data_IF_236825050404
#
_entry.id   IF_236825050404
#
_cell.length_a   1.000
_cell.length_b   1.000
_cell.length_c   1.000
_cell.angle_alpha   90.00
_cell.angle_beta   90.00
_cell.angle_gamma   90.00
#
_symmetry.space_group_name_H-M   'P 1'
#
loop_
_entity.id
_entity.type
_entity.pdbx_description
1 polymer ?
#
# COMPACT_ATOMS: atom_id res chain seq x y z
N UNK A 1 -7.60 9.99 -15.94
CA UNK A 1 -8.23 9.54 -14.91
C UNK A 1 -8.90 10.84 -14.83
N UNK A 2 -10.42 10.87 -14.77
CA UNK A 2 -11.11 11.88 -14.23
C UNK A 2 -10.78 11.76 -12.55
N UNK A 3 -10.77 13.07 -11.68
CA UNK A 3 -10.55 13.45 -10.66
C UNK A 3 -11.98 13.35 -9.99
N UNK A 4 -12.01 12.61 -9.31
CA UNK A 4 -13.42 12.37 -8.35
C UNK A 4 -13.16 13.83 -7.42
N UNK A 5 -14.20 14.48 -7.55
CA UNK A 5 -13.91 15.54 -6.66
C UNK A 5 -14.51 15.36 -5.23
N UNK A 6 -13.73 15.66 -3.96
CA UNK A 6 -13.25 15.34 -2.81
C UNK A 6 -13.93 16.58 -2.02
N UNK A 7 -13.82 17.58 -2.19
CA UNK A 7 -14.15 19.27 -1.56
C UNK A 7 -15.94 18.68 -1.11
N UNK A 8 -15.62 19.07 0.13
CA UNK A 8 -17.10 18.82 0.99
C UNK A 8 -17.68 20.40 1.44
N UNK A 9 -19.18 20.23 1.15
CA UNK A 9 -19.80 21.24 1.07
C UNK A 9 -20.95 21.18 2.13
N UNK A 10 -21.34 22.10 2.95
CA UNK A 10 -22.55 22.13 3.48
C UNK A 10 -23.89 21.21 3.08
N UNK A 11 -23.82 21.12 2.03
CA UNK A 11 -25.53 20.33 1.66
C UNK A 11 -24.83 19.15 0.91
N UNK A 12 -23.81 18.63 1.16
CA UNK A 12 -23.61 17.10 1.54
C UNK A 12 -23.98 16.41 2.47
N UNK A 13 -24.66 15.43 1.93
CA UNK A 13 -25.18 14.65 2.98
C UNK A 13 -23.97 13.82 3.69
N UNK A 14 -24.01 12.98 4.90
CA UNK A 14 -23.52 12.20 5.67
C UNK A 14 -22.51 11.44 4.42
N UNK A 15 -23.63 10.31 3.92
CA UNK A 15 -23.36 9.22 2.87
C UNK A 15 -22.00 10.03 1.45
N UNK A 16 -22.96 11.68 1.18
CA UNK A 16 -21.79 12.02 0.22
C UNK A 16 -20.25 11.98 1.27
N UNK A 17 -20.26 12.05 2.37
CA UNK A 17 -19.23 13.04 2.95
C UNK A 17 -18.53 12.04 3.20
N UNK A 18 -18.69 10.89 3.52
CA UNK A 18 -18.07 9.12 3.43
C UNK A 18 -17.50 8.63 2.30
N UNK A 19 -18.36 9.43 1.19
CA UNK A 19 -18.27 8.75 0.12
C UNK A 19 -16.53 9.95 -0.28
N UNK A 20 -16.86 10.99 -0.47
CA UNK A 20 -15.34 11.88 -0.56
C UNK A 20 -14.38 11.56 0.81
N UNK A 21 -14.89 11.15 1.76
CA UNK A 21 -13.22 11.11 2.57
C UNK A 21 -12.73 9.48 2.22
N UNK A 22 -13.93 8.87 1.86
CA UNK A 22 -13.20 7.13 1.21
C UNK A 22 -12.26 7.37 -0.05
N UNK A 23 -12.49 8.34 -0.94
CA UNK A 23 -11.87 8.47 -2.17
C UNK A 23 -10.55 9.47 -1.64
N UNK A 24 -10.46 10.09 -0.24
CA UNK A 24 -8.84 10.37 -0.06
C UNK A 24 -8.41 9.29 0.54
N UNK A 25 -8.65 8.43 1.34
CA UNK A 25 -8.20 8.01 1.71
C UNK A 25 -7.75 6.64 0.53
N UNK A 26 -8.48 6.16 -0.37
CA UNK A 26 -7.34 5.47 -1.58
C UNK A 26 -6.90 6.21 -2.65
N UNK A 27 -6.50 6.88 -3.18
CA UNK A 27 -5.90 8.05 -3.30
C UNK A 27 -4.68 7.80 -2.42
N UNK A 28 -4.61 8.07 -0.91
CA UNK A 28 -3.00 8.26 -0.06
C UNK A 28 -2.67 6.56 0.08
N UNK A 29 -3.53 5.25 -0.04
CA UNK A 29 -3.44 4.26 -0.37
C UNK A 29 -2.34 3.70 -1.29
N UNK A 30 -3.42 4.13 -2.48
CA UNK A 30 -2.43 4.10 -3.92
C UNK A 30 -1.02 5.05 -3.96
N UNK A 31 -0.67 6.29 -3.74
CA UNK A 31 -0.03 6.54 -3.73
C UNK A 31 1.25 5.94 -2.83
N UNK A 32 1.18 5.69 -1.38
CA UNK A 32 1.69 5.24 -0.74
C UNK A 32 2.26 3.53 -1.04
N UNK A 33 1.23 2.94 -1.81
CA UNK A 33 1.75 1.53 -2.47
C UNK A 33 2.60 1.80 -3.87
N UNK A 34 2.47 2.55 -4.37
CA UNK A 34 3.51 3.48 -5.41
C UNK A 34 4.66 3.74 -5.19
N UNK A 35 4.57 4.28 -3.75
CA UNK A 35 5.96 4.84 -2.91
C UNK A 35 6.92 3.03 -2.12
N UNK A 36 5.99 2.29 -1.89
CA UNK A 36 6.58 1.14 -1.00
C UNK A 36 7.13 0.14 -2.14
N UNK A 37 6.42 0.02 -3.59
CA UNK A 37 7.37 -0.21 -4.85
C UNK A 37 8.46 0.16 -5.53
N UNK A 38 8.60 1.35 -5.14
CA UNK A 38 9.82 1.94 -5.74
C UNK A 38 11.15 1.70 -4.34
N UNK A 39 10.67 2.02 -3.07
CA UNK A 39 11.11 1.70 -1.95
C UNK A 39 11.71 0.14 -1.72
N UNK A 40 10.94 -1.19 -2.22
CA UNK A 40 11.33 -2.18 -2.48
C UNK A 40 12.00 -2.31 -3.51
N UNK A 41 11.73 -1.99 -4.67
CA UNK A 41 12.91 -2.07 -5.83
C UNK A 41 14.71 -1.46 -5.02
N UNK A 42 14.51 -0.56 -4.42
CA UNK A 42 15.78 0.16 -4.23
C UNK A 42 16.37 -1.22 -2.82
N UNK A 43 15.94 -1.97 -1.69
CA UNK A 43 16.08 -2.24 -1.00
C UNK A 43 16.11 -3.74 -1.79
N UNK A 44 15.96 -4.34 -2.91
CA UNK A 44 16.25 -5.46 -3.32
C UNK A 44 17.47 -4.74 -4.39
N UNK A 45 18.04 -4.02 -4.50
CA UNK A 45 19.05 -3.39 -5.34
C UNK A 45 20.39 -3.50 -4.23
N UNK A 46 20.14 -3.11 -3.17
CA UNK A 46 21.11 -3.10 -2.04
C UNK A 46 21.49 -4.55 -1.69
N UNK A 47 20.71 -5.40 -1.47
CA UNK A 47 20.42 -6.91 -1.19
C UNK A 47 21.38 -7.37 -2.57
N UNK A 48 21.15 -7.05 -3.43
CA UNK A 48 21.85 -8.15 -4.88
C UNK A 48 23.24 -7.63 -4.68
N UNK A 49 23.44 -6.57 -4.54
CA UNK A 49 25.22 -5.76 -4.79
C UNK A 49 26.06 -5.56 -3.90
N UNK A 50 25.02 -5.06 -2.44
CA UNK A 50 26.16 -5.60 -1.27
C UNK A 50 26.42 -6.20 -0.48
N UNK A 51 25.33 -7.34 -0.23
CA UNK A 51 24.96 -8.63 0.54
C UNK A 51 25.06 -9.90 -0.07
N UNK A 52 25.63 -9.84 -1.53
CA UNK A 52 25.55 -11.30 -3.03
C UNK A 52 26.22 -12.59 -1.93
N UNK A 53 27.22 -12.62 -1.32
CA UNK A 53 27.75 -13.80 -0.76
C UNK A 53 27.35 -14.19 0.76
N UNK A 54 26.24 -13.40 1.15
CA UNK A 54 25.66 -13.73 2.41
C UNK A 54 24.18 -14.89 2.16
N UNK A 55 24.29 -16.03 2.78
CA UNK A 55 23.19 -17.18 2.77
C UNK A 55 22.13 -16.18 3.22
N UNK A 56 22.26 -15.57 4.67
CA UNK A 56 20.60 -15.12 5.09
C UNK A 56 20.41 -13.84 4.61
N UNK A 57 21.04 -13.24 3.66
CA UNK A 57 20.62 -12.36 2.04
C UNK A 57 19.63 -13.17 1.54
N UNK A 58 19.99 -14.17 1.15
CA UNK A 58 19.06 -14.70 -0.24
C UNK A 58 17.67 -15.06 0.78
N UNK A 59 17.38 -15.66 2.23
CA UNK A 59 15.79 -15.28 2.65
C UNK A 59 15.30 -14.15 2.74
N UNK A 60 15.99 -12.98 2.77
CA UNK A 60 15.56 -11.67 2.81
C UNK A 60 15.05 -11.25 0.98
N UNK A 61 15.90 -11.78 0.63
CA UNK A 61 15.92 -11.06 -0.80
C UNK A 61 14.53 -11.79 -1.13
N UNK A 62 14.35 -12.92 -1.22
CA UNK A 62 12.75 -13.99 -1.34
C UNK A 62 11.77 -13.58 -0.73
N UNK A 63 12.06 -13.22 -0.28
CA UNK A 63 10.88 -11.92 1.21
C UNK A 63 10.38 -10.90 0.55
N UNK A 64 10.97 -9.72 0.12
CA UNK A 64 11.16 -8.99 -0.49
C UNK A 64 10.75 -9.32 -1.84
N UNK A 65 11.25 -9.44 -2.65
CA UNK A 65 10.55 -10.16 -3.98
C UNK A 65 9.21 -10.40 -3.90
N UNK A 66 8.91 -11.63 -2.81
CA UNK A 66 7.25 -12.01 -2.65
C UNK A 66 6.61 -10.72 -2.14
N UNK A 67 6.84 -10.10 -1.76
CA UNK A 67 6.63 -8.53 -0.70
C UNK A 67 6.19 -7.82 -1.83
N UNK A 68 7.14 -7.67 -3.14
CA UNK A 68 7.24 -6.59 -4.19
C UNK A 68 5.56 -7.27 -4.72
N UNK A 69 5.39 -8.38 -5.31
CA UNK A 69 4.81 -8.70 -6.11
C UNK A 69 2.89 -8.92 -5.25
N UNK A 70 2.70 -9.08 -4.17
CA UNK A 70 1.80 -8.59 -3.03
C UNK A 70 1.25 -7.17 -3.13
N UNK A 71 2.79 -6.43 -3.22
CA UNK A 71 2.44 -4.67 -3.20
C UNK A 71 1.85 -4.52 -4.65
N UNK A 72 2.19 -5.07 -5.63
CA UNK A 72 1.77 -5.08 -7.12
C UNK A 72 0.04 -5.32 -7.48
N UNK A 73 0.07 -6.59 -6.96
CA UNK A 73 -1.25 -7.29 -6.65
C UNK A 73 -2.44 -6.22 -6.09
N UNK A 74 -2.09 -6.08 -4.79
CA UNK A 74 -2.78 -4.85 -3.95
C UNK A 74 -2.69 -3.67 -4.69
N UNK A 75 -1.81 -3.02 -5.05
CA UNK A 75 -2.01 -1.52 -6.11
C UNK A 75 -2.84 -1.73 -7.20
N UNK A 76 -2.72 -3.08 -8.06
CA UNK A 76 -3.57 -3.30 -9.41
C UNK A 76 -5.04 -3.49 -8.58
N UNK A 77 -5.44 -3.63 -7.71
CA UNK A 77 -6.66 -4.02 -7.22
C UNK A 77 -7.47 -2.79 -6.47
N UNK A 78 -6.49 -1.80 -5.79
CA UNK A 78 -6.93 -0.56 -5.94
C UNK A 78 -6.85 0.29 -6.74
N UNK A 79 -6.45 0.26 -7.37
CA UNK A 79 -6.30 1.12 -9.37
C UNK A 79 -7.96 0.70 -9.94
N UNK A 80 -7.95 -0.69 -9.59
CA UNK A 80 -9.72 -1.35 -10.49
C UNK A 80 -10.42 -0.29 -9.55
N UNK A 81 -10.44 -0.76 -8.32
CA UNK A 81 -11.77 -0.23 -7.45
C UNK A 81 -11.96 1.66 -7.83
N UNK A 82 -10.64 1.87 -7.88
CA UNK A 82 -10.82 3.81 -8.26
C UNK A 82 -11.56 4.32 -8.88
N UNK A 83 -11.40 3.09 -10.12
CA UNK A 83 -11.99 3.17 -11.40
C UNK A 83 -13.26 3.37 -11.16
N UNK A 84 -13.99 1.79 -10.59
CA UNK A 84 -15.18 1.40 -10.66
C UNK A 84 -16.00 2.67 -9.48
N UNK A 85 -15.21 3.29 -8.48
CA UNK A 85 -16.27 4.59 -7.90
C UNK A 85 -16.17 5.68 -8.70
N UNK A 86 -16.60 5.67 -9.75
CA UNK A 86 -16.93 6.67 -11.01
C UNK A 86 -18.49 6.43 -10.62
N UNK A 87 -18.88 5.11 -10.70
CA UNK A 87 -20.19 4.95 -10.89
C UNK A 87 -20.91 5.37 -9.61
N UNK A 88 -20.27 5.46 -8.70
CA UNK A 88 -21.28 5.84 -7.37
C UNK A 88 -22.37 6.29 -7.86
N UNK A 89 -21.97 8.00 -8.59
CA UNK A 89 -22.69 8.72 -8.86
C UNK A 89 -23.95 8.63 -9.88
N UNK A 90 -24.28 7.17 -9.97
CA UNK A 90 -25.60 6.49 -10.14
C UNK A 90 -26.14 5.75 -9.29
N UNK A 91 -25.43 5.44 -8.15
CA UNK A 91 -26.48 5.20 -6.99
C UNK A 91 -27.76 5.73 -6.76
N UNK A 92 -28.97 5.47 -7.06
CA UNK A 92 -30.00 5.89 -6.60
C UNK A 92 -30.52 5.62 -5.00
N UNK A 93 -30.37 4.60 -4.03
CA UNK A 93 -30.01 4.23 -2.85
C UNK A 93 -29.31 3.79 -2.31
N UNK A 94 -29.51 4.14 -1.41
CA UNK A 94 -28.66 3.03 0.06
C UNK A 94 -27.74 1.79 0.11
N UNK A 95 -28.90 1.20 -0.39
CA UNK A 95 -28.12 -0.20 -0.88
C UNK A 95 -26.96 -0.20 -1.62
N UNK A 96 -26.92 0.72 -2.92
CA UNK A 96 -25.85 0.80 -3.92
C UNK A 96 -24.80 1.53 -2.79
N UNK A 97 -24.68 2.39 -2.29
CA UNK A 97 -24.46 3.33 -1.73
C UNK A 97 -23.22 2.21 -0.82
N UNK A 98 -23.98 1.62 0.30
CA UNK A 98 -23.54 0.77 1.49
C UNK A 98 -22.40 -0.76 0.57
N UNK A 99 -23.10 -0.90 -0.76
CA UNK A 99 -21.95 -2.15 -1.68
C UNK A 99 -20.37 -1.16 -1.55
N UNK A 100 -20.43 0.18 -1.82
CA UNK A 100 -19.14 0.66 -2.09
C UNK A 100 -18.32 1.25 -0.80
N UNK A 101 -19.24 1.49 0.26
CA UNK A 101 -18.70 1.59 1.90
C UNK A 101 -17.86 0.44 2.14
N UNK A 102 -18.93 -0.58 2.22
CA UNK A 102 -18.37 -2.18 2.72
C UNK A 102 -17.34 -2.89 1.76
N UNK A 103 -17.12 -2.54 0.46
CA UNK A 103 -15.76 -2.99 -0.50
C UNK A 103 -14.50 -1.80 -0.23
N UNK A 104 -14.90 -0.39 0.26
CA UNK A 104 -13.57 0.57 0.64
C UNK A 104 -13.14 -0.24 2.45
N UNK A 105 -14.18 -0.65 3.27
CA UNK A 105 -13.63 -1.55 3.89
C UNK A 105 -12.72 -2.35 4.01
N UNK A 106 -12.74 -2.91 2.88
CA UNK A 106 -12.39 -4.09 2.99
C UNK A 106 -10.88 -3.93 2.37
N UNK A 107 -11.17 -3.21 1.48
CA UNK A 107 -9.52 -2.61 0.94
C UNK A 107 -8.48 -2.25 2.09
N UNK A 108 -9.36 -1.05 3.36
CA UNK A 108 -8.44 -0.68 4.12
C UNK A 108 -7.97 -1.87 4.93
N UNK A 109 -8.89 -2.71 5.23
CA UNK A 109 -7.78 -3.69 5.94
C UNK A 109 -6.76 -4.66 5.64
N UNK A 110 -7.50 -4.79 4.24
CA UNK A 110 -6.34 -5.08 2.88
C UNK A 110 -4.81 -4.13 3.20
N UNK A 111 -5.00 -3.16 3.31
CA UNK A 111 -3.97 -2.29 2.70
C UNK A 111 -3.14 -2.03 4.16
N UNK A 112 -3.88 -1.80 5.26
CA UNK A 112 -3.56 -2.04 6.96
C UNK A 112 -2.60 -3.13 7.06
N UNK A 113 -3.44 -4.15 6.82
CA UNK A 113 -2.36 -5.49 6.68
C UNK A 113 -1.37 -5.30 6.16
N UNK A 114 -1.11 -5.48 4.70
CA UNK A 114 -0.09 -5.28 3.91
C UNK A 114 0.97 -4.42 4.47
N UNK A 115 1.05 -3.37 5.04
CA UNK A 115 1.63 -2.47 5.53
C UNK A 115 2.39 -2.78 6.94
N UNK A 116 1.60 -3.19 7.95
CA UNK A 116 2.05 -4.31 8.67
C UNK A 116 3.38 -5.10 8.43
N UNK A 117 2.99 -5.74 7.12
CA UNK A 117 3.41 -6.99 6.66
C UNK A 117 5.13 -6.43 7.02
N UNK A 118 4.94 -5.38 5.73
CA UNK A 118 5.97 -4.54 4.73
C UNK A 118 6.80 -3.85 5.69
N UNK A 119 6.16 -3.07 7.06
CA UNK A 119 7.07 -2.34 7.89
C UNK A 119 7.92 -3.60 8.58
N UNK A 120 7.74 -4.58 8.59
CA UNK A 120 7.81 -5.78 9.76
C UNK A 120 9.24 -6.03 9.02
N UNK A 121 8.88 -6.19 7.80
CA UNK A 121 9.92 -7.25 6.77
C UNK A 121 11.20 -6.01 6.65
N UNK A 122 10.59 -4.92 6.74
CA UNK A 122 11.99 -3.91 6.61
C UNK A 122 12.86 -3.77 8.05
N UNK A 123 12.00 -3.77 9.16
CA UNK A 123 12.43 -3.54 10.39
C UNK A 123 13.61 -4.84 10.39
N UNK A 124 13.16 -6.17 10.35
CA UNK A 124 13.93 -7.13 10.15
C UNK A 124 15.20 -6.94 9.33
N UNK A 125 15.01 -6.32 7.78
CA UNK A 125 15.75 -6.75 7.53
C UNK A 125 16.91 -5.18 7.89
N UNK A 126 16.77 -4.14 8.52
CA UNK A 126 17.58 -3.16 8.87
C UNK A 126 18.25 -3.69 9.89
N UNK A 127 17.46 -4.59 10.99
CA UNK A 127 17.97 -5.11 12.37
C UNK A 127 19.45 -6.12 12.07
N UNK A 128 19.24 -7.06 11.05
CA UNK A 128 20.13 -7.79 10.41
C UNK A 128 21.01 -6.91 9.72
N UNK A 129 21.20 -5.81 9.04
CA UNK A 129 22.43 -4.56 8.60
C UNK A 129 22.73 -3.74 9.76
N UNK A 130 22.14 -3.62 10.12
CA UNK A 130 23.19 -2.71 11.46
C UNK A 130 23.69 -3.77 12.17
N UNK A 131 23.55 -4.64 12.53
CA UNK A 131 24.47 -5.25 13.25
C UNK A 131 25.43 -5.78 12.56
N UNK A 132 25.81 -5.79 11.03
CA UNK A 132 27.03 -5.87 10.80
C UNK A 132 27.89 -4.60 10.29
N UNK A 133 27.31 -3.51 10.09
CA UNK A 133 27.71 -2.45 9.92
C UNK A 133 28.59 -1.69 11.33
N UNK A 134 27.92 -2.36 12.43
CA UNK A 134 28.60 -2.63 13.63
C UNK A 134 29.87 -3.04 14.13
N UNK A 135 30.00 -4.13 13.35
CA UNK A 135 30.99 -5.38 13.62
C UNK A 135 32.23 -4.88 12.63
N UNK A 136 32.13 -4.30 11.47
CA UNK A 136 33.01 -4.09 10.83
C UNK A 136 33.95 -2.43 10.71
N UNK A 137 33.36 -2.12 11.90
CA UNK A 137 34.32 -0.95 13.15
C UNK A 137 35.20 -1.80 13.76
N UNK A 138 35.66 -2.42 14.10
CA UNK A 138 36.46 -2.94 15.16
C UNK A 138 37.45 -3.48 14.06
N UNK A 139 38.18 -2.69 13.76
CA UNK A 139 39.51 -3.60 13.33
C UNK A 139 40.71 -2.29 14.22
#
# INVERSE_FOLDING_TARGET
MKTLNTDIFDHDTNIDVTHKINTMELDNWINHLKYIKKELKNLLSICNKDLKNNLEAHDIVERFEKKQIENETLLSALLTYLNSRTDIAECEDTQCDMVYITEHESYRRSYLYHLDKYRRLKDAFFDKVHGKFSLSKID
#
